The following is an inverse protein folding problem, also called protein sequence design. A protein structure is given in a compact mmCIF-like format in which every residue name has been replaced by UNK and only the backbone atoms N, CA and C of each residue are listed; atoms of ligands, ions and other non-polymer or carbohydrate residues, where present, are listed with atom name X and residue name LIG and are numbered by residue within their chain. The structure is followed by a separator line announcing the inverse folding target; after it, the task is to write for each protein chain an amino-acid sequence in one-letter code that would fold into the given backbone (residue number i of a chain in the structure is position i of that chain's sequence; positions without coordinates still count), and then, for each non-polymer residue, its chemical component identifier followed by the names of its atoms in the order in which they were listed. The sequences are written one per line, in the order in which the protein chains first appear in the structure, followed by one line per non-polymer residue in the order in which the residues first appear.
data_IF_905230053951
#
_entry.id   IF_905230053951
#
_cell.length_a   1.000
_cell.length_b   1.000
_cell.length_c   1.000
_cell.angle_alpha   90.00
_cell.angle_beta   90.00
_cell.angle_gamma   90.00
#
_symmetry.space_group_name_H-M   'P 1'
#
loop_
_entity.id
_entity.type
_entity.pdbx_description
1 polymer ?
#
# COMPACT_ATOMS: atom_id res chain seq x y z
N UNK A 1 14.28 47.67 14.86
CA UNK A 1 16.21 47.52 14.09
C UNK A 1 16.47 46.05 14.29
N UNK A 2 16.26 44.66 14.10
CA UNK A 2 16.43 43.29 14.01
C UNK A 2 16.35 42.11 13.43
N UNK A 3 17.43 41.98 13.08
CA UNK A 3 16.61 40.89 11.44
C UNK A 3 15.97 39.90 11.61
N UNK A 4 15.29 39.73 10.83
CA UNK A 4 14.63 38.33 10.07
C UNK A 4 15.52 37.36 9.52
N UNK A 5 16.02 36.18 9.85
CA UNK A 5 16.53 35.16 9.98
C UNK A 5 16.23 34.78 8.56
N UNK A 6 16.17 35.39 7.02
CA UNK A 6 16.14 34.15 6.14
C UNK A 6 16.78 33.46 6.10
N UNK A 7 17.09 32.00 6.29
CA UNK A 7 17.82 30.64 6.30
C UNK A 7 16.91 29.47 5.96
N UNK A 8 15.57 29.61 6.32
CA UNK A 8 15.45 27.81 6.67
C UNK A 8 14.21 27.54 6.24
N UNK A 9 13.73 28.43 4.51
CA UNK A 9 12.33 28.34 4.15
C UNK A 9 12.99 27.71 2.56
N UNK A 10 14.33 27.92 2.36
CA UNK A 10 14.77 27.71 0.84
C UNK A 10 15.27 26.10 0.75
N UNK A 11 15.41 25.50 1.59
CA UNK A 11 15.55 23.37 1.55
C UNK A 11 14.22 22.53 1.31
N UNK A 12 13.39 23.28 1.70
CA UNK A 12 12.14 22.07 0.96
C UNK A 12 11.37 22.95 0.06
N UNK A 13 11.67 24.11 -0.28
CA UNK A 13 11.11 24.70 -1.79
C UNK A 13 11.83 24.39 -2.67
N UNK A 14 13.31 24.07 -2.56
CA UNK A 14 14.14 22.91 -3.57
C UNK A 14 14.04 22.08 -4.02
N UNK A 15 13.38 21.04 -3.16
CA UNK A 15 13.01 19.61 -3.15
C UNK A 15 11.64 19.57 -4.35
N UNK A 16 11.05 20.93 -3.70
CA UNK A 16 9.53 20.85 -4.02
C UNK A 16 9.68 21.37 -5.95
N UNK A 17 10.67 22.47 -5.80
CA UNK A 17 11.01 22.57 -7.49
C UNK A 17 11.51 21.18 -8.16
N UNK A 18 12.56 20.80 -7.21
CA UNK A 18 13.36 19.72 -8.27
C UNK A 18 12.10 18.21 -8.53
N UNK A 19 11.10 18.41 -7.46
CA UNK A 19 10.23 17.45 -7.65
C UNK A 19 9.38 17.45 -9.22
N UNK A 20 9.03 18.97 -9.27
CA UNK A 20 8.06 19.64 -9.91
C UNK A 20 8.62 19.97 -11.50
N UNK A 21 10.12 19.77 -11.90
CA UNK A 21 10.84 19.69 -12.91
C UNK A 21 11.19 18.39 -12.95
N UNK A 22 11.39 17.30 -12.52
CA UNK A 22 11.51 15.99 -12.82
C UNK A 22 10.16 15.61 -13.23
N UNK A 23 8.77 16.15 -12.61
CA UNK A 23 7.49 15.94 -13.29
C UNK A 23 7.01 15.97 -14.42
N UNK A 24 7.75 17.19 -15.20
CA UNK A 24 7.44 17.73 -16.40
C UNK A 24 8.60 17.55 -17.68
N UNK A 25 10.06 16.24 -17.14
CA UNK A 25 10.31 15.47 -17.69
C UNK A 25 10.15 14.13 -18.40
N UNK A 26 9.38 13.29 -17.23
CA UNK A 26 8.86 12.00 -17.37
C UNK A 26 7.94 12.11 -18.42
N UNK A 27 7.49 12.85 -19.14
CA UNK A 27 5.95 12.63 -19.76
C UNK A 27 6.41 12.08 -21.48
N UNK A 28 8.00 12.44 -21.70
CA UNK A 28 8.47 12.73 -23.47
C UNK A 28 9.37 11.49 -23.05
N UNK A 29 10.02 11.18 -22.09
CA UNK A 29 10.62 10.47 -22.00
C UNK A 29 10.12 8.77 -22.99
N UNK A 30 11.22 8.14 -23.37
CA UNK A 30 11.04 7.27 -24.47
C UNK A 30 10.53 6.10 -23.81
N UNK A 31 11.11 5.60 -22.40
CA UNK A 31 10.74 4.31 -21.66
C UNK A 31 9.73 4.46 -20.63
N UNK A 32 8.69 5.78 -20.72
CA UNK A 32 7.88 6.00 -19.89
C UNK A 32 6.63 5.54 -20.95
N UNK A 33 6.80 5.89 -22.42
CA UNK A 33 5.93 5.45 -23.70
C UNK A 33 5.97 3.97 -23.81
N UNK A 34 7.23 3.37 -23.32
CA UNK A 34 7.07 1.56 -24.08
C UNK A 34 6.49 1.07 -22.31
N UNK A 35 6.32 2.18 -21.24
CA UNK A 35 5.60 1.49 -19.57
C UNK A 35 4.12 1.40 -19.81
N UNK A 36 3.49 2.29 -21.14
CA UNK A 36 2.23 2.98 -21.16
C UNK A 36 1.75 2.54 -21.97
N UNK A 37 2.96 1.62 -23.12
CA UNK A 37 2.24 0.29 -24.39
C UNK A 37 2.07 -1.02 -23.38
N UNK A 38 3.07 -1.27 -22.38
CA UNK A 38 2.45 -2.68 -21.94
C UNK A 38 2.05 -2.14 -20.74
N UNK A 39 1.42 -1.27 -20.34
CA UNK A 39 -0.46 -1.22 -19.41
C UNK A 39 -1.01 -1.60 -20.96
N UNK A 40 -1.44 -1.01 -21.35
CA UNK A 40 -2.43 -0.62 -22.83
C UNK A 40 -2.67 -2.53 -22.63
N UNK A 41 -1.22 -3.10 -22.68
CA UNK A 41 -1.44 -4.63 -23.41
C UNK A 41 -2.33 -5.43 -22.08
N UNK A 42 -1.86 -4.64 -20.74
CA UNK A 42 -1.97 -5.34 -19.40
C UNK A 42 -3.84 -5.14 -19.22
N UNK A 43 -4.48 -4.21 -19.21
CA UNK A 43 -5.68 -3.66 -19.84
C UNK A 43 -6.53 -4.64 -20.65
N UNK A 44 -6.00 -4.73 -21.58
CA UNK A 44 -6.57 -5.44 -23.02
C UNK A 44 -6.69 -7.13 -22.36
N UNK A 45 -5.59 -7.34 -21.98
CA UNK A 45 -5.61 -8.40 -21.36
C UNK A 45 -6.64 -9.42 -19.60
N UNK A 46 -7.06 -8.06 -19.20
CA UNK A 46 -7.37 -8.14 -18.16
C UNK A 46 -9.59 -7.84 -18.93
N UNK A 47 -9.33 -7.85 -19.88
CA UNK A 47 -10.73 -7.76 -21.29
C UNK A 47 -11.75 -5.87 -20.92
N UNK A 48 -10.59 -5.20 -20.59
CA UNK A 48 -11.22 -4.12 -20.39
C UNK A 48 -10.91 -3.06 -21.27
N UNK A 49 -11.91 -2.38 -21.79
CA UNK A 49 -11.82 -1.00 -22.57
C UNK A 49 -10.96 -0.15 -22.28
N UNK A 50 -9.98 0.42 -22.97
CA UNK A 50 -8.49 1.42 -22.61
C UNK A 50 -9.24 2.83 -23.07
N UNK A 51 -11.13 2.87 -23.71
CA UNK A 51 -10.82 4.17 -24.10
C UNK A 51 -11.82 4.47 -22.44
N UNK A 52 -12.18 3.95 -22.08
CA UNK A 52 -13.25 4.32 -20.66
C UNK A 52 -12.73 5.27 -20.39
N UNK A 53 -13.78 6.03 -19.86
CA UNK A 53 -12.97 7.33 -19.43
C UNK A 53 -12.23 6.98 -18.24
N UNK A 54 -12.40 6.50 -17.31
CA UNK A 54 -11.30 6.44 -16.50
C UNK A 54 -10.21 5.42 -16.74
N UNK A 55 -10.16 5.00 -17.65
CA UNK A 55 -9.15 4.02 -17.72
C UNK A 55 -7.72 5.15 -18.52
N UNK A 56 -8.30 6.59 -19.63
CA UNK A 56 -7.53 6.59 -20.62
C UNK A 56 -6.48 7.16 -19.73
N UNK A 57 -5.99 7.83 -19.07
CA UNK A 57 -4.82 7.83 -18.56
C UNK A 57 -4.31 7.09 -17.31
N UNK A 58 -4.98 6.23 -17.38
CA UNK A 58 -4.09 4.95 -16.56
C UNK A 58 -2.79 4.03 -16.99
N UNK A 59 -2.49 4.22 -18.01
CA UNK A 59 -1.03 3.61 -18.84
C UNK A 59 -0.46 4.74 -18.53
N UNK A 60 -0.43 6.58 -18.52
CA UNK A 60 0.24 6.96 -18.48
C UNK A 60 0.36 7.19 -16.40
N UNK A 61 -0.52 7.22 -16.07
CA UNK A 61 -0.61 7.33 -14.29
C UNK A 61 0.27 6.26 -13.59
N UNK A 62 0.32 4.95 -14.20
CA UNK A 62 0.87 3.61 -13.95
C UNK A 62 2.48 3.92 -14.71
N UNK A 63 2.77 4.41 -15.63
CA UNK A 63 4.01 4.49 -16.34
C UNK A 63 4.94 5.61 -15.04
N UNK A 64 4.27 6.83 -14.71
CA UNK A 64 4.89 7.86 -13.36
C UNK A 64 4.76 7.27 -12.28
N UNK A 65 4.33 6.29 -11.87
CA UNK A 65 4.19 5.76 -10.71
C UNK A 65 5.30 4.80 -10.44
N UNK A 66 5.47 4.19 -11.28
CA UNK A 66 6.83 3.16 -11.54
C UNK A 66 7.98 3.92 -11.60
N UNK A 67 8.15 5.16 -12.57
CA UNK A 67 9.47 5.97 -12.90
C UNK A 67 9.61 6.60 -11.78
N UNK A 68 8.49 7.42 -11.01
CA UNK A 68 8.69 7.92 -9.48
C UNK A 68 9.38 6.80 -8.29
N UNK A 69 8.66 5.84 -8.25
CA UNK A 69 9.18 4.50 -7.57
C UNK A 69 10.72 4.34 -7.91
N UNK A 70 11.31 4.38 -8.84
CA UNK A 70 12.27 3.53 -9.22
C UNK A 70 13.45 4.59 -9.29
N UNK A 71 13.31 6.02 -9.06
CA UNK A 71 14.49 6.85 -9.25
C UNK A 71 15.40 6.97 -8.67
N UNK A 72 15.99 6.29 -7.43
CA UNK A 72 16.66 5.50 -6.86
C UNK A 72 17.95 5.06 -7.74
N UNK A 73 17.57 4.18 -8.46
CA UNK A 73 18.60 3.65 -9.16
C UNK A 73 19.44 4.81 -9.80
N UNK A 74 18.84 6.35 -10.36
CA UNK A 74 20.00 7.19 -10.76
C UNK A 74 20.51 8.41 -9.94
N UNK A 75 20.47 7.89 -8.34
CA UNK A 75 20.85 8.43 -7.81
C UNK A 75 22.35 7.87 -7.00
N UNK A 76 23.22 9.25 -6.27
CA UNK A 76 24.52 8.72 -6.20
C UNK A 76 24.81 8.76 -4.59
N UNK A 77 24.35 8.23 -3.82
CA UNK A 77 24.62 8.39 -2.24
C UNK A 77 25.96 8.90 -1.88
N UNK A 78 27.19 8.93 -3.02
CA UNK A 78 28.21 9.98 -2.34
C UNK A 78 27.78 11.37 -2.05
N UNK A 79 27.44 11.84 -3.10
CA UNK A 79 27.19 13.32 -3.25
C UNK A 79 25.90 13.48 -2.12
N UNK A 80 25.28 12.67 -1.69
CA UNK A 80 24.12 13.07 -0.94
C UNK A 80 24.39 13.21 1.19
N UNK A 81 25.96 12.06 0.91
CA UNK A 81 26.38 12.27 2.46
C UNK A 81 27.73 13.28 2.21
N UNK A 82 28.21 13.32 1.38
CA UNK A 82 29.76 13.99 1.13
C UNK A 82 29.27 15.63 1.49
N UNK A 83 28.63 16.24 1.16
CA UNK A 83 27.70 17.65 1.30
C UNK A 83 27.16 17.80 2.92
N UNK A 84 27.03 17.23 3.95
CA UNK A 84 26.84 17.24 5.02
C UNK A 84 27.26 16.86 6.29
N UNK A 85 28.55 16.64 6.39
CA UNK A 85 29.26 15.91 7.24
C UNK A 85 29.52 17.34 8.03
N UNK A 86 29.43 17.22 9.38
CA UNK A 86 29.96 18.20 10.48
C UNK A 86 30.92 18.09 11.11
N UNK A 87 31.61 19.34 11.06
CA UNK A 87 32.82 18.53 12.73
C UNK A 87 32.09 19.04 13.89
N UNK A 88 31.66 18.53 14.61
CA UNK A 88 31.36 18.00 15.86
C UNK A 88 32.69 17.81 17.15
N UNK A 89 33.07 18.58 17.94
CA UNK A 89 34.32 18.93 18.67
C UNK A 89 33.66 17.82 20.07
N UNK A 90 34.33 16.76 20.50
CA UNK A 90 33.95 16.19 21.63
C UNK A 90 33.59 14.44 21.11
N UNK A 91 33.98 14.31 19.84
CA UNK A 91 33.78 13.09 19.22
C UNK A 91 35.17 12.30 18.71
N UNK A 92 35.87 12.60 19.95
CA UNK A 92 36.88 11.62 20.09
C UNK A 92 37.22 10.72 21.80
N UNK A 93 38.14 9.76 21.54
CA UNK A 93 37.97 9.05 22.37
C UNK A 93 38.66 9.35 23.67
N UNK A 94 38.41 10.28 24.43
CA UNK A 94 38.34 10.38 25.97
C UNK A 94 37.47 11.25 27.02
N UNK A 95 37.03 9.77 27.51
CA UNK A 95 35.72 9.66 28.51
C UNK A 95 34.69 9.13 27.93
N UNK A 96 34.18 7.79 28.08
CA UNK A 96 32.91 7.45 28.39
C UNK A 96 32.18 7.36 26.96
N UNK A 97 31.33 6.35 26.95
CA UNK A 97 30.64 6.09 25.42
C UNK A 97 29.01 6.78 25.87
N UNK A 98 29.01 7.33 27.19
CA UNK A 98 27.64 8.07 27.34
C UNK A 98 28.24 9.72 28.00
N UNK A 99 27.95 10.34 26.93
CA UNK A 99 28.39 11.59 27.56
C UNK A 99 28.96 12.98 25.91
N UNK A 100 27.96 12.73 25.34
CA UNK A 100 27.81 13.74 24.28
C UNK A 100 28.22 13.43 22.82
N UNK A 101 28.79 14.49 21.94
CA UNK A 101 29.25 14.17 20.68
C UNK A 101 30.01 12.91 20.77
N UNK A 102 29.90 11.51 20.17
CA UNK A 102 29.98 9.96 20.53
C UNK A 102 29.50 9.21 21.19
N UNK A 103 28.45 9.34 21.75
CA UNK A 103 27.48 8.44 21.85
C UNK A 103 26.18 7.88 20.54
N UNK A 104 25.91 7.16 20.63
CA UNK A 104 24.80 6.55 19.72
C UNK A 104 23.91 7.54 19.12
N UNK A 105 23.75 7.98 17.86
CA UNK A 105 22.08 8.91 17.36
C UNK A 105 21.76 7.95 16.82
N UNK A 106 20.15 8.26 16.76
CA UNK A 106 19.60 7.45 15.82
C UNK A 106 18.66 8.40 15.64
N UNK A 107 17.77 7.91 14.44
CA UNK A 107 16.77 8.82 13.47
C UNK A 107 15.74 7.35 13.56
N UNK A 108 14.37 7.64 13.96
CA UNK A 108 13.62 6.65 13.99
C UNK A 108 11.62 6.81 13.05
N UNK A 109 11.40 5.83 12.72
CA UNK A 109 9.82 6.24 12.15
C UNK A 109 10.38 6.77 10.78
N UNK A 110 11.21 6.53 10.18
CA UNK A 110 11.71 6.67 8.41
C UNK A 110 10.52 5.93 7.71
N UNK A 111 9.71 6.75 7.26
CA UNK A 111 8.17 6.02 6.50
C UNK A 111 8.80 6.17 4.85
N UNK A 112 9.07 4.67 4.33
CA UNK A 112 9.04 4.88 3.21
C UNK A 112 8.77 3.64 2.56
N UNK A 113 8.36 3.77 0.89
CA UNK A 113 7.93 2.76 0.18
C UNK A 113 8.88 2.61 -1.00
N UNK A 114 9.04 1.14 -0.97
CA UNK A 114 9.87 0.49 -2.27
C UNK A 114 8.59 -0.82 -3.07
N UNK A 115 8.75 -1.28 -3.93
CA UNK A 115 8.21 -2.33 -5.01
C UNK A 115 9.09 -3.50 -4.66
N UNK A 116 8.44 -4.61 -4.31
CA UNK A 116 8.81 -5.82 -3.84
C UNK A 116 9.20 -6.61 -5.78
N UNK A 117 10.38 -6.74 -5.29
CA UNK A 117 11.34 -7.21 -6.62
C UNK A 117 10.37 -8.82 -7.00
N UNK A 118 10.00 -9.45 -6.12
CA UNK A 118 9.66 -10.61 -6.37
C UNK A 118 8.09 -10.49 -6.98
N UNK A 119 7.26 -9.19 -7.11
CA UNK A 119 5.80 -9.12 -7.57
C UNK A 119 5.65 -7.90 -8.08
N UNK A 120 6.43 -6.96 -8.01
CA UNK A 120 6.12 -5.37 -8.52
C UNK A 120 5.10 -4.68 -7.88
N UNK A 121 4.43 -5.58 -6.83
CA UNK A 121 3.53 -4.22 -6.15
C UNK A 121 4.45 -3.82 -4.87
N UNK A 122 4.06 -2.50 -4.70
CA UNK A 122 4.45 -1.75 -3.44
C UNK A 122 4.56 -2.59 -1.85
N UNK A 123 5.57 -1.95 -1.36
CA UNK A 123 5.32 -2.37 0.03
C UNK A 123 6.11 -1.46 1.16
N UNK A 124 5.51 -1.05 2.25
CA UNK A 124 5.38 -0.23 3.18
C UNK A 124 6.98 -0.70 3.67
N UNK A 125 7.84 0.52 4.09
CA UNK A 125 8.86 0.04 5.15
C UNK A 125 8.74 1.15 5.81
N UNK A 126 9.00 0.80 7.15
CA UNK A 126 9.54 2.17 8.45
C UNK A 126 10.73 1.63 8.67
N UNK A 127 11.58 2.42 8.45
CA UNK A 127 13.20 2.56 8.97
C UNK A 127 13.16 3.05 10.24
N UNK A 128 14.45 2.32 11.07
CA UNK A 128 14.94 2.75 12.08
C UNK A 128 16.88 2.71 11.69
N UNK A 129 17.34 3.80 11.77
CA UNK A 129 18.60 4.20 11.64
C UNK A 129 19.25 4.62 12.68
N UNK A 130 20.50 3.72 12.76
CA UNK A 130 21.09 4.20 14.22
C UNK A 130 22.98 4.24 13.52
N UNK A 131 23.74 5.12 13.79
CA UNK A 131 25.16 5.03 14.09
C UNK A 131 25.87 5.55 15.07
N UNK A 132 27.38 5.18 15.64
CA UNK A 132 28.16 5.52 16.14
C UNK A 132 29.51 6.78 15.64
N UNK A 133 28.97 7.93 15.81
CA UNK A 133 29.86 8.66 15.14
C UNK A 133 31.35 8.52 15.74
N UNK A 134 32.41 8.79 14.56
CA UNK A 134 33.84 8.67 15.09
C UNK A 134 34.50 10.00 14.02
N UNK A 135 35.73 9.94 14.63
CA UNK A 135 36.82 10.99 13.55
C UNK A 135 36.46 12.42 13.62
N UNK A 136 35.42 13.09 14.93
CA UNK A 136 34.91 14.53 14.39
C UNK A 136 33.93 14.51 13.73
N UNK A 137 33.29 13.35 13.16
CA UNK A 137 32.37 14.01 11.89
C UNK A 137 30.71 13.26 12.38
N UNK A 138 29.83 14.28 12.12
CA UNK A 138 28.39 13.50 12.49
C UNK A 138 27.45 14.46 11.08
N UNK A 139 26.74 13.29 11.03
CA UNK A 139 25.86 13.61 9.27
C UNK A 139 25.06 14.34 10.03
N UNK A 140 24.35 14.98 9.46
CA UNK A 140 22.57 15.91 8.88
C UNK A 140 21.70 15.21 8.92
N UNK A 141 20.83 15.01 10.40
CA UNK A 141 19.54 13.54 9.86
C UNK A 141 18.84 13.66 9.21
N UNK A 142 18.67 14.93 8.54
CA UNK A 142 17.63 14.72 6.83
C UNK A 142 18.57 14.00 5.96
N UNK A 143 19.61 13.48 6.35
CA UNK A 143 20.28 12.39 5.43
C UNK A 143 20.50 11.26 5.51
N UNK A 144 20.02 10.57 6.38
CA UNK A 144 19.64 9.24 6.62
C UNK A 144 18.69 8.73 6.15
N UNK A 145 17.72 9.51 6.02
CA UNK A 145 16.13 9.69 5.38
C UNK A 145 16.45 9.56 3.77
N UNK A 146 16.88 10.38 3.32
CA UNK A 146 17.64 10.32 1.99
C UNK A 146 17.89 9.13 1.66
N UNK A 147 19.50 8.78 2.20
CA UNK A 147 19.90 7.59 1.83
C UNK A 147 18.83 6.33 2.02
N UNK A 148 18.20 5.94 3.24
CA UNK A 148 16.64 5.63 2.51
C UNK A 148 15.94 5.26 1.54
N UNK A 149 15.59 6.21 1.18
CA UNK A 149 15.06 6.89 -0.12
C UNK A 149 15.47 6.56 -1.38
N UNK A 150 16.67 6.40 -1.79
CA UNK A 150 17.79 6.02 -2.24
C UNK A 150 17.51 4.46 -2.75
N UNK A 151 17.41 3.59 -1.94
CA UNK A 151 17.59 2.68 -2.00
C UNK A 151 15.69 1.65 -1.78
N UNK A 152 15.12 2.69 -1.23
CA UNK A 152 13.77 2.18 -1.04
C UNK A 152 12.88 2.88 -2.46
N UNK A 153 13.47 3.79 -3.51
CA UNK A 153 12.82 4.28 -4.71
C UNK A 153 13.83 3.03 -5.52
N UNK A 154 13.54 1.92 -5.69
CA UNK A 154 13.98 0.29 -6.39
C UNK A 154 13.30 -0.77 -6.33
N UNK A 155 13.58 -1.90 -7.22
CA UNK A 155 12.72 -2.84 -7.14
C UNK A 155 13.87 -3.89 -5.79
N UNK A 156 12.98 -3.99 -4.83
CA UNK A 156 13.56 -4.55 -3.42
C UNK A 156 13.54 -6.00 -2.82
N UNK A 157 14.09 -6.25 -1.67
CA UNK A 157 13.72 -7.38 -0.96
C UNK A 157 13.91 -6.49 0.56
N UNK A 158 13.29 -6.80 1.22
CA UNK A 158 13.74 -6.27 3.05
C UNK A 158 14.87 -6.18 3.33
N UNK A 159 15.48 -7.42 3.30
CA UNK A 159 16.79 -7.72 3.72
C UNK A 159 18.09 -7.28 3.53
N UNK A 160 17.65 -7.09 1.89
CA UNK A 160 18.57 -6.42 0.93
C UNK A 160 18.81 -4.99 0.89
N UNK A 161 17.42 -4.26 1.12
CA UNK A 161 17.36 -3.11 1.24
C UNK A 161 18.08 -2.45 2.56
N UNK A 162 17.64 -2.94 3.78
CA UNK A 162 18.74 -2.76 4.77
C UNK A 162 19.78 -2.69 5.30
N UNK A 163 20.56 -3.66 4.51
CA UNK A 163 22.06 -4.03 4.08
C UNK A 163 22.66 -3.38 3.01
N UNK A 164 21.88 -2.63 2.30
CA UNK A 164 22.50 -2.19 1.43
C UNK A 164 22.51 -0.42 2.45
N UNK A 165 21.02 -0.22 2.90
CA UNK A 165 21.70 1.17 3.14
C UNK A 165 22.25 1.15 4.36
N UNK A 166 22.39 0.22 5.39
CA UNK A 166 23.51 -0.10 6.01
C UNK A 166 25.19 -0.07 6.13
N UNK A 167 25.62 -0.33 4.89
CA UNK A 167 26.46 -0.27 3.94
C UNK A 167 27.14 0.90 3.31
N UNK A 168 25.81 2.01 2.76
CA UNK A 168 25.88 2.74 1.89
C UNK A 168 26.19 4.18 3.03
N UNK A 169 25.39 4.21 4.31
CA UNK A 169 25.70 4.69 5.30
C UNK A 169 27.08 4.48 5.76
N UNK A 170 27.91 3.01 6.19
CA UNK A 170 28.84 2.74 6.72
C UNK A 170 30.39 3.62 5.79
N UNK A 171 30.22 3.42 4.31
CA UNK A 171 31.17 3.83 3.89
C UNK A 171 30.99 5.13 3.43
N UNK A 172 29.85 5.92 3.69
CA UNK A 172 29.84 7.30 3.60
C UNK A 172 30.16 8.32 4.54
N UNK A 173 29.90 7.89 5.86
CA UNK A 173 30.03 8.80 7.01
C UNK A 173 31.51 8.09 7.97
N UNK A 174 31.70 6.95 7.42
CA UNK A 174 32.78 6.27 8.11
C UNK A 174 32.56 6.32 9.13
N UNK A 175 31.57 5.58 10.33
CA UNK A 175 31.15 5.87 11.40
C UNK A 175 31.92 4.63 12.05
N UNK A 176 32.20 4.13 13.46
CA UNK A 176 32.69 3.56 14.42
C UNK A 176 31.77 1.71 14.33
N UNK A 177 30.16 2.51 14.03
CA UNK A 177 29.47 1.34 13.11
C UNK A 177 27.88 2.19 12.69
N UNK A 178 27.30 1.26 12.03
CA UNK A 178 25.62 1.36 11.62
C UNK A 178 24.74 0.41 11.72
N UNK A 179 23.68 0.15 12.58
CA UNK A 179 22.42 0.00 12.57
C UNK A 179 21.42 0.35 11.91
N UNK A 180 20.44 -0.87 11.44
CA UNK A 180 19.59 -0.60 10.52
C UNK A 180 18.63 -1.80 11.07
N UNK A 181 17.28 -1.45 11.52
CA UNK A 181 16.36 -2.04 11.55
C UNK A 181 14.99 -1.60 10.59
N UNK A 182 14.52 -2.17 9.79
CA UNK A 182 13.68 -2.01 9.15
C UNK A 182 12.04 -3.33 9.57
N UNK A 183 11.26 -2.09 9.75
CA UNK A 183 9.75 -2.95 9.91
C UNK A 183 8.51 -2.80 8.31
N UNK A 184 8.46 -3.69 7.79
CA UNK A 184 8.31 -3.60 6.26
C UNK A 184 7.06 -4.65 5.95
N UNK A 185 5.80 -4.09 5.85
CA UNK A 185 4.27 -4.29 5.56
C UNK A 185 4.02 -4.74 4.05
N UNK A 186 4.18 -5.60 3.64
CA UNK A 186 3.62 -6.30 2.09
C UNK A 186 1.81 -6.25 2.39
N UNK A 187 1.63 -6.27 1.20
CA UNK A 187 -0.24 -6.41 0.69
C UNK A 187 -0.42 -8.12 0.69
N UNK A 188 -1.07 -8.14 1.62
CA UNK A 188 -1.61 -9.91 1.21
C UNK A 188 -1.99 -9.76 0.00
N UNK A 189 -2.15 -11.40 -0.26
CA UNK A 189 -2.90 -11.38 -2.07
C UNK A 189 -4.11 -12.17 -1.49
N UNK A 190 -5.19 -11.13 -2.47
CA UNK A 190 -6.57 -11.75 -1.98
C UNK A 190 -6.52 -13.23 -2.73
N UNK A 191 -6.97 -14.03 -1.64
CA UNK A 191 -7.42 -15.70 -2.42
C UNK A 191 -8.81 -15.46 -1.83
N UNK A 192 -9.81 -16.15 -2.95
CA UNK A 192 -11.16 -16.15 -3.32
C UNK A 192 -11.66 -16.68 -1.87
N UNK A 193 -10.79 -17.65 -1.68
CA UNK A 193 -11.15 -18.88 -0.29
C UNK A 193 -11.47 -17.88 1.28
N UNK A 194 -10.20 -17.44 0.94
CA UNK A 194 -10.22 -16.79 2.69
C UNK A 194 -10.95 -15.74 3.20
N UNK A 195 -11.86 -15.24 2.14
CA UNK A 195 -12.80 -13.98 2.43
C UNK A 195 -14.23 -14.36 2.76
N UNK A 196 -14.37 -15.55 2.68
CA UNK A 196 -16.00 -16.20 3.20
C UNK A 196 -15.74 -17.01 4.60
N UNK A 197 -14.25 -17.45 4.63
CA UNK A 197 -13.96 -17.99 6.12
C UNK A 197 -13.19 -17.29 7.16
N UNK A 198 -12.35 -16.22 6.71
CA UNK A 198 -11.98 -16.01 8.37
C UNK A 198 -12.67 -14.46 8.60
N UNK A 199 -12.25 -14.29 9.61
CA UNK A 199 -13.41 -13.11 10.74
C UNK A 199 -11.94 -11.80 10.96
N UNK A 200 -10.80 -11.89 10.04
CA UNK A 200 -10.20 -10.51 10.07
C UNK A 200 -9.56 -10.67 9.35
N UNK A 201 -9.40 -9.63 8.25
CA UNK A 201 -8.17 -9.76 7.06
C UNK A 201 -7.12 -9.22 7.80
N UNK A 202 -6.12 -9.87 7.99
CA UNK A 202 -4.75 -9.30 8.38
C UNK A 202 -4.07 -9.07 7.35
N UNK A 203 -4.26 -7.77 6.74
CA UNK A 203 -4.45 -7.20 5.00
C UNK A 203 -2.92 -7.49 4.91
N UNK A 204 -2.15 -7.46 5.98
CA UNK A 204 -0.75 -6.94 5.89
C UNK A 204 0.07 -8.36 6.17
N UNK A 205 1.22 -8.69 5.26
CA UNK A 205 2.39 -9.22 5.68
C UNK A 205 3.77 -8.94 6.61
N UNK A 206 3.72 -8.66 7.50
CA UNK A 206 4.31 -7.85 7.88
C UNK A 206 6.18 -8.78 8.62
N UNK A 207 7.08 -8.05 8.49
CA UNK A 207 8.40 -8.60 8.19
C UNK A 207 9.63 -7.31 9.03
N UNK A 208 9.76 -7.76 9.98
CA UNK A 208 11.16 -7.18 10.77
C UNK A 208 12.69 -8.05 9.83
N UNK A 209 13.25 -6.84 9.93
CA UNK A 209 14.98 -7.15 9.07
C UNK A 209 15.64 -6.16 9.65
N UNK A 210 16.76 -6.29 10.02
CA UNK A 210 18.09 -5.56 10.79
C UNK A 210 19.33 -6.23 9.75
N UNK A 211 20.02 -4.94 10.22
CA UNK A 211 21.83 -4.98 9.65
C UNK A 211 22.55 -4.51 10.29
N UNK A 212 23.65 -4.64 10.49
CA UNK A 212 24.70 -4.11 11.06
C UNK A 212 26.16 -4.03 10.36
N UNK A 213 26.72 -3.51 10.88
CA UNK A 213 28.72 -2.96 10.40
C UNK A 213 29.41 -2.52 11.84
N UNK A 214 30.20 -2.46 11.06
CA UNK A 214 31.14 -2.15 12.68
C UNK A 214 31.25 -2.68 14.27
N UNK A 215 30.81 -1.33 15.20
CA UNK A 215 30.21 -2.12 16.40
C UNK A 215 28.69 -2.67 16.18
N UNK A 216 28.08 -2.84 15.37
CA UNK A 216 27.07 -3.31 15.52
C UNK A 216 27.10 -4.72 14.95
N UNK A 217 28.33 -5.11 14.03
CA UNK A 217 28.51 -6.46 13.00
C UNK A 217 28.02 -8.05 14.34
N UNK A 218 28.11 -7.60 15.48
CA UNK A 218 28.17 -8.75 15.90
C UNK A 218 26.61 -8.58 17.32
N UNK A 219 25.96 -9.63 16.47
CA UNK A 219 24.13 -9.42 16.94
C UNK A 219 24.09 -9.37 18.91
N UNK A 220 25.24 -9.89 19.44
CA UNK A 220 25.20 -9.77 20.95
C UNK A 220 25.48 -9.12 21.29
N UNK A 221 26.21 -7.52 21.15
CA UNK A 221 27.20 -6.79 21.57
C UNK A 221 26.37 -5.58 22.37
N UNK A 222 26.24 -5.01 22.94
CA UNK A 222 25.78 -4.27 24.32
C UNK A 222 25.23 -3.23 23.37
N UNK A 223 25.73 -2.77 22.48
CA UNK A 223 25.42 -1.77 21.68
C UNK A 223 23.81 -1.71 21.01
N UNK A 224 23.18 -3.46 20.65
CA UNK A 224 22.20 -3.46 20.02
C UNK A 224 21.19 -3.44 20.92
N UNK A 225 21.26 -3.33 22.26
CA UNK A 225 20.69 -3.38 23.27
C UNK A 225 20.20 -1.81 23.85
N UNK A 226 21.07 -1.32 23.49
CA UNK A 226 21.23 0.28 23.60
C UNK A 226 20.09 0.95 22.43
N UNK A 227 20.48 0.78 21.14
CA UNK A 227 19.97 0.75 20.11
C UNK A 227 18.28 0.61 19.88
N UNK A 228 18.20 -0.38 20.64
CA UNK A 228 16.49 -1.45 20.38
C UNK A 228 15.93 -0.86 21.75
N UNK A 229 16.59 -0.68 22.83
CA UNK A 229 15.57 0.13 23.94
C UNK A 229 15.21 1.79 23.72
N UNK A 230 16.22 2.22 22.60
CA UNK A 230 15.76 3.72 22.47
C UNK A 230 14.23 3.63 21.19
N UNK A 231 14.54 2.54 20.14
CA UNK A 231 13.55 2.26 19.46
C UNK A 231 11.85 1.98 20.68
N UNK A 232 10.93 2.84 20.38
CA UNK A 232 9.65 2.86 21.60
C UNK A 232 9.10 1.89 20.72
N UNK A 233 9.52 0.81 20.22
CA UNK A 233 8.56 0.34 19.65
C UNK A 233 8.10 -0.58 20.76
N UNK A 234 6.83 -0.96 20.62
CA UNK A 234 6.61 -1.98 22.20
C UNK A 234 6.34 -3.00 21.70
N UNK A 235 7.10 -3.72 20.80
CA UNK A 235 6.39 -5.32 20.15
C UNK A 235 7.75 -5.97 19.67
N UNK A 236 9.33 -5.35 19.55
CA UNK A 236 10.29 -5.58 19.29
C UNK A 236 11.47 -6.18 20.52
N UNK A 237 10.76 -7.78 20.48
CA UNK A 237 11.12 -8.56 21.62
C UNK A 237 12.43 -9.08 20.34
N UNK A 238 13.98 -9.04 21.07
CA UNK A 238 15.05 -9.11 20.32
C UNK A 238 14.55 -11.06 19.89
N UNK A 239 14.11 -11.81 20.11
CA UNK A 239 13.33 -13.18 19.86
C UNK A 239 12.98 -13.07 18.30
N UNK A 240 12.33 -11.67 17.87
CA UNK A 240 11.52 -11.81 16.58
C UNK A 240 12.89 -11.07 15.49
N UNK A 241 14.03 -10.82 15.61
CA UNK A 241 15.09 -10.42 14.74
C UNK A 241 15.24 -11.95 13.99
N UNK A 242 14.58 -12.75 13.38
CA UNK A 242 14.89 -13.60 12.63
C UNK A 242 15.28 -13.42 11.39
N UNK A 243 17.13 -13.38 11.40
CA UNK A 243 17.70 -14.09 10.53
C UNK A 243 17.11 -15.10 9.80
N UNK A 244 16.23 -14.96 8.40
CA UNK A 244 15.55 -15.70 7.66
C UNK A 244 16.00 -16.86 7.23
N UNK A 245 15.83 -18.08 7.81
CA UNK A 245 15.98 -19.23 6.78
C UNK A 245 15.76 -19.04 5.19
N UNK A 246 16.99 -19.33 4.31
CA UNK A 246 16.70 -18.90 3.21
C UNK A 246 15.08 -19.44 2.18
N UNK A 247 15.10 -20.42 2.80
CA UNK A 247 13.39 -21.02 2.28
C UNK A 247 12.09 -20.31 2.90
N UNK A 248 12.49 -19.48 3.74
CA UNK A 248 10.53 -19.06 3.34
C UNK A 248 10.56 -17.60 2.72
N UNK A 249 9.84 -17.39 1.74
CA UNK A 249 9.00 -16.14 1.23
C UNK A 249 8.77 -15.11 1.73
N UNK A 250 9.02 -14.10 1.65
CA UNK A 250 8.38 -13.20 2.41
C UNK A 250 7.21 -12.67 1.76
N UNK A 251 7.35 -12.35 0.16
CA UNK A 251 6.38 -12.09 -0.66
C UNK A 251 5.11 -13.15 -0.63
N UNK A 252 4.49 -12.80 -0.75
CA UNK A 252 3.09 -13.46 -0.67
C UNK A 252 2.93 -14.29 -1.91
N UNK A 253 3.26 -13.72 -3.23
CA UNK A 253 3.27 -14.45 -4.12
C UNK A 253 4.14 -15.71 -4.05
N UNK A 254 4.54 -15.83 -3.90
CA UNK A 254 5.77 -17.31 -3.91
C UNK A 254 5.33 -17.62 -3.01
N UNK A 255 4.73 -17.92 -1.52
CA UNK A 255 3.86 -18.80 -1.42
C UNK A 255 2.96 -19.95 -1.87
N UNK A 256 3.32 -21.25 -1.59
CA UNK A 256 2.89 -22.38 -2.21
C UNK A 256 1.39 -22.76 -1.95
N UNK A 257 0.54 -22.00 -1.69
CA UNK A 257 -0.68 -22.29 -1.47
C UNK A 257 -1.70 -21.72 -2.57
N UNK A 258 -0.79 -20.42 -3.34
CA UNK A 258 -0.81 -20.01 -4.86
C UNK A 258 -1.18 -20.77 -5.76
N UNK A 259 -1.14 -22.17 -5.71
CA UNK A 259 -0.81 -23.47 -6.69
C UNK A 259 -1.84 -23.89 -6.73
N UNK A 260 -2.85 -23.99 -6.20
CA UNK A 260 -4.64 -24.56 -6.58
C UNK A 260 -4.70 -23.51 -7.60
N UNK A 261 -5.06 -24.13 -8.58
CA UNK A 261 -5.82 -23.01 -10.01
C UNK A 261 -6.67 -23.51 -9.99
N UNK A 262 -7.81 -22.78 -10.29
CA UNK A 262 -9.21 -23.77 -10.54
C UNK A 262 -8.61 -23.63 -11.83
N UNK A 263 -9.13 -25.28 -12.41
CA UNK A 263 -8.79 -25.80 -13.67
C UNK A 263 -9.76 -24.71 -15.15
N UNK A 264 -10.29 -23.72 -14.83
CA UNK A 264 -10.72 -22.80 -15.64
C UNK A 264 -10.10 -21.67 -15.74
N UNK A 265 -9.06 -21.32 -14.97
CA UNK A 265 -8.33 -20.02 -15.84
C UNK A 265 -6.97 -20.47 -16.34
N UNK A 266 -7.13 -20.36 -17.54
CA UNK A 266 -5.77 -20.56 -18.98
C UNK A 266 -4.83 -20.66 -18.29
N UNK A 267 -3.91 -21.07 -19.34
CA UNK A 267 -2.79 -20.94 -19.81
C UNK A 267 -2.57 -19.04 -19.53
N UNK A 268 -1.21 -18.63 -18.30
CA UNK A 268 -0.79 -17.40 -18.47
C UNK A 268 -0.80 -16.74 -19.43
N UNK A 269 -1.21 -15.84 -19.64
CA UNK A 269 -1.26 -14.79 -20.81
C UNK A 269 0.00 -14.42 -20.96
N UNK A 270 0.84 -15.04 -22.18
CA UNK A 270 2.27 -15.05 -22.26
C UNK A 270 2.35 -13.40 -23.32
N UNK A 271 0.77 -12.85 -23.24
CA UNK A 271 1.39 -11.35 -24.32
C UNK A 271 1.12 -10.39 -22.89
N UNK A 272 0.40 -10.60 -21.56
CA UNK A 272 0.51 -9.73 -20.12
C UNK A 272 1.89 -10.10 -19.91
N UNK A 273 2.53 -11.15 -19.42
CA UNK A 273 4.30 -11.70 -19.35
C UNK A 273 5.24 -10.73 -20.06
N UNK A 274 5.10 -10.91 -21.17
CA UNK A 274 5.90 -9.82 -22.37
C UNK A 274 6.16 -8.63 -21.72
N UNK A 275 4.96 -8.23 -21.74
CA UNK A 275 4.45 -6.27 -21.10
C UNK A 275 4.89 -6.41 -19.67
N UNK A 276 4.96 -7.00 -18.76
CA UNK A 276 5.03 -6.97 -17.75
C UNK A 276 7.08 -6.75 -18.01
N UNK A 277 7.31 -7.80 -18.33
CA UNK A 277 9.21 -7.76 -18.79
C UNK A 277 9.17 -6.67 -19.38
N UNK A 278 8.57 -6.11 -20.14
CA UNK A 278 9.13 -4.69 -20.53
C UNK A 278 9.17 -3.50 -20.09
N UNK A 279 8.00 -3.57 -19.05
CA UNK A 279 8.26 -2.59 -17.86
C UNK A 279 9.64 -2.78 -17.28
N UNK A 280 9.82 -3.88 -16.95
CA UNK A 280 11.08 -4.11 -15.83
C UNK A 280 12.44 -3.40 -16.91
N UNK A 281 12.52 -3.57 -17.83
CA UNK A 281 13.71 -3.59 -19.15
C UNK A 281 13.61 -1.97 -18.66
N UNK A 282 12.46 -1.38 -18.91
CA UNK A 282 12.46 0.46 -18.93
C UNK A 282 12.54 1.24 -17.84
N UNK A 283 12.53 -0.12 -16.54
CA UNK A 283 12.70 0.81 -15.31
C UNK A 283 14.42 0.56 -15.34
N UNK A 284 14.85 0.00 -16.38
CA UNK A 284 16.32 -0.05 -16.46
C UNK A 284 17.11 -1.82 -15.84
N UNK A 285 16.19 -2.27 -15.48
CA UNK A 285 16.60 -3.57 -15.12
C UNK A 285 16.44 -5.03 -16.22
N UNK A 286 17.02 -5.88 -15.97
CA UNK A 286 17.36 -6.80 -16.24
C UNK A 286 15.91 -8.31 -15.72
N UNK A 287 15.19 -8.18 -16.38
CA UNK A 287 13.92 -9.26 -16.13
C UNK A 287 14.61 -10.92 -15.71
N UNK A 288 15.67 -10.97 -16.42
CA UNK A 288 16.26 -12.64 -16.08
C UNK A 288 17.12 -12.62 -15.03
N UNK A 289 17.24 -11.46 -14.46
CA UNK A 289 18.33 -11.07 -12.92
C UNK A 289 17.73 -11.93 -11.67
N UNK A 290 18.45 -13.42 -11.05
CA UNK A 290 17.90 -14.41 -10.24
C UNK A 290 16.63 -13.80 -9.44
N UNK A 291 16.52 -12.73 -9.21
CA UNK A 291 15.28 -11.92 -7.96
C UNK A 291 14.42 -11.61 -8.84
N UNK A 292 14.16 -11.25 -9.99
CA UNK A 292 12.96 -10.81 -11.03
C UNK A 292 12.77 -12.15 -11.72
N UNK A 293 13.65 -13.06 -11.79
CA UNK A 293 13.00 -14.51 -12.75
C UNK A 293 11.82 -15.00 -12.05
N UNK A 294 10.51 -14.88 -13.11
CA UNK A 294 9.17 -15.76 -12.59
C UNK A 294 8.41 -13.95 -12.14
N UNK A 295 8.86 -12.73 -11.89
CA UNK A 295 8.07 -12.24 -11.51
C UNK A 295 7.53 -10.99 -12.57
N UNK A 296 7.37 -11.37 -13.60
CA UNK A 296 6.71 -10.50 -14.38
C UNK A 296 4.89 -11.46 -14.47
N UNK A 297 5.38 -13.29 -14.71
CA UNK A 297 4.23 -13.91 -13.90
C UNK A 297 3.60 -13.66 -13.21
N UNK A 298 4.26 -13.77 -11.92
CA UNK A 298 4.16 -13.29 -10.33
C UNK A 298 2.63 -12.19 -10.55
N UNK A 299 3.41 -11.52 -10.92
CA UNK A 299 2.44 -9.36 -10.89
C UNK A 299 0.91 -10.12 -12.00
N UNK A 300 1.16 -10.23 -13.51
CA UNK A 300 0.34 -11.18 -14.21
C UNK A 300 -0.88 -12.09 -13.47
N UNK A 301 -0.64 -13.13 -13.09
CA UNK A 301 -1.08 -13.47 -12.03
C UNK A 301 -2.21 -13.00 -10.77
N UNK A 302 -1.29 -12.34 -9.91
CA UNK A 302 -1.96 -10.89 -9.07
C UNK A 302 -2.77 -10.08 -9.84
N UNK A 303 -2.71 -9.76 -10.80
CA UNK A 303 -3.70 -8.55 -11.58
C UNK A 303 -5.11 -9.72 -12.16
N UNK A 304 -4.34 -10.50 -12.33
CA UNK A 304 -5.33 -11.79 -13.48
C UNK A 304 -6.64 -12.44 -11.93
N UNK A 305 -6.63 -12.36 -10.51
CA UNK A 305 -6.96 -12.95 -9.33
C UNK A 305 -8.64 -11.73 -9.71
N UNK A 306 -8.58 -10.57 -10.25
CA UNK A 306 -9.23 -9.46 -9.79
C UNK A 306 -10.62 -9.92 -11.52
N UNK A 307 -10.44 -11.02 -11.87
CA UNK A 307 -11.48 -11.21 -13.16
C UNK A 307 -12.35 -12.38 -13.14
N UNK A 308 -11.80 -12.79 -11.80
CA UNK A 308 -12.89 -13.89 -11.56
C UNK A 308 -13.37 -14.28 -10.14
N UNK A 309 -14.98 -13.46 -10.68
CA UNK A 309 -16.21 -13.37 -10.07
C UNK A 309 -17.35 -14.38 -10.63
N UNK A 310 -17.02 -15.40 -10.43
CA UNK A 310 -18.27 -16.28 -11.09
C UNK A 310 -19.74 -16.19 -9.79
N UNK A 311 -19.28 -15.30 -9.43
CA UNK A 311 -20.86 -14.54 -8.71
C UNK A 311 -21.79 -14.10 -9.42
N UNK A 312 -21.38 -13.76 -10.42
CA UNK A 312 -22.38 -13.52 -11.64
C UNK A 312 -23.94 -14.55 -12.04
N UNK A 313 -23.38 -15.69 -11.79
CA UNK A 313 -23.94 -16.87 -11.59
C UNK A 313 -25.06 -16.96 -10.58
N UNK A 314 -24.11 -16.78 -9.10
CA UNK A 314 -24.94 -16.72 -7.81
C UNK A 314 -25.75 -15.48 -7.82
N UNK A 315 -25.56 -14.33 -8.52
CA UNK A 315 -26.46 -13.70 -8.18
C UNK A 315 -27.69 -13.47 -9.38
N UNK A 316 -27.36 -14.27 -10.62
CA UNK A 316 -28.38 -13.83 -11.89
C UNK A 316 -29.59 -14.89 -11.26
N UNK A 317 -29.58 -16.16 -10.23
CA UNK A 317 -30.32 -17.10 -9.04
C UNK A 317 -31.24 -16.04 -8.68
N UNK A 318 -30.68 -15.31 -7.83
CA UNK A 318 -31.20 -14.40 -6.79
C UNK A 318 -31.66 -13.14 -7.54
N UNK A 319 -31.61 -12.38 -8.42
CA UNK A 319 -32.09 -11.04 -9.22
C UNK A 319 -33.12 -11.82 -9.65
N UNK A 320 -33.69 -13.24 -10.32
CA UNK A 320 -34.72 -13.66 -10.64
C UNK A 320 -35.63 -14.10 -9.52
N UNK A 321 -35.76 -13.82 -8.32
CA UNK A 321 -36.43 -13.81 -7.20
C UNK A 321 -37.45 -12.43 -7.52
N UNK A 322 -38.22 -12.30 -8.09
CA UNK A 322 -39.22 -11.36 -8.12
C UNK A 322 -39.78 -11.71 -6.15
N UNK A 323 -39.94 -10.17 -5.58
CA UNK A 323 -40.82 -10.26 -4.93
C UNK A 323 -42.16 -10.26 -5.30
N UNK A 324 -43.06 -11.41 -4.54
CA UNK A 324 -44.39 -11.17 -4.82
C UNK A 324 -45.18 -9.66 -4.79
N UNK A 325 -45.43 -9.00 -5.98
CA UNK A 325 -46.01 -7.61 -5.52
C UNK A 325 -47.36 -8.09 -4.55
N UNK A 326 -47.46 -7.27 -3.58
CA UNK A 326 -48.59 -7.22 -3.09
C UNK A 326 -49.53 -6.87 -3.49
N UNK A 327 -50.87 -7.49 -3.83
CA UNK A 327 -52.03 -7.01 -4.03
C UNK A 327 -52.08 -5.29 -3.81
N UNK A 328 -52.81 -4.59 -4.99
CA UNK A 328 -53.31 -3.38 -4.71
C UNK A 328 -54.28 -3.04 -3.95
N UNK A 329 -54.23 -2.31 -2.54
CA UNK A 329 -54.87 -1.99 -1.87
C UNK A 329 -54.38 -1.92 -0.08
N UNK A 330 -52.94 -1.25 -0.18
CA UNK A 330 -53.48 -1.00 1.85
C UNK A 330 -51.74 -0.11 1.89
N UNK A 331 -51.99 1.03 2.38
CA UNK A 331 -50.82 2.02 2.40
C UNK A 331 -49.78 1.06 3.43
N UNK A 332 -48.95 0.56 2.69
CA UNK A 332 -47.77 0.13 3.43
C UNK A 332 -46.83 0.60 4.53
N UNK A 333 -47.20 -0.06 5.60
CA UNK A 333 -46.61 0.37 7.02
C UNK A 333 -45.01 0.87 6.64
N UNK A 334 -44.25 1.42 6.35
CA UNK A 334 -42.58 1.77 6.39
C UNK A 334 -42.45 1.65 8.18
N UNK A 335 -41.68 0.59 8.37
CA UNK A 335 -41.11 0.28 9.69
C UNK A 335 -40.15 1.77 9.84
N UNK A 336 -40.31 2.88 10.84
CA UNK A 336 -39.59 3.65 11.42
C UNK A 336 -38.00 3.09 11.82
N UNK A 337 -38.04 1.86 12.23
CA UNK A 337 -36.67 1.23 12.80
C UNK A 337 -35.73 1.32 11.93
N UNK A 338 -34.28 1.97 11.81
CA UNK A 338 -32.99 2.05 11.28
C UNK A 338 -32.44 0.44 11.49
N UNK A 339 -31.72 -0.23 10.42
CA UNK A 339 -31.47 -1.51 10.68
C UNK A 339 -30.00 -1.10 9.54
N UNK A 340 -28.89 -1.87 9.60
CA UNK A 340 -27.52 -1.59 9.61
C UNK A 340 -27.15 -2.88 9.91
N UNK A 341 -25.91 -3.13 8.64
CA UNK A 341 -24.78 -3.96 8.55
C UNK A 341 -23.36 -3.33 8.71
N UNK A 342 -22.48 -3.11 9.46
CA UNK A 342 -21.49 -2.51 9.59
C UNK A 342 -20.50 -3.37 9.43
N UNK A 343 -19.37 -2.97 9.02
CA UNK A 343 -17.66 -3.53 8.40
C UNK A 343 -17.34 -5.06 7.42
N UNK A 344 -18.52 -4.72 6.36
CA UNK A 344 -18.20 -6.00 5.37
C UNK A 344 -17.03 -5.50 4.35
N UNK A 345 -16.28 -6.10 4.74
CA UNK A 345 -14.46 -6.02 3.61
C UNK A 345 -14.77 -6.13 2.65
N UNK A 346 -13.86 -5.62 1.80
CA UNK A 346 -13.76 -5.95 0.21
C UNK A 346 -11.84 -5.40 0.05
N UNK A 347 -12.33 -6.11 -1.09
CA UNK A 347 -11.29 -5.87 -1.57
C UNK A 347 -11.43 -5.67 -3.42
N UNK A 348 -10.32 -4.55 -3.73
CA UNK A 348 -10.34 -3.97 -5.02
C UNK A 348 -9.51 -3.72 -5.68
N UNK A 349 -9.06 -3.46 -6.83
CA UNK A 349 -8.06 -2.96 -7.51
C UNK A 349 -7.91 -1.16 -8.08
N UNK A 350 -7.59 -0.21 -8.15
CA UNK A 350 -7.64 1.11 -8.19
C UNK A 350 -7.63 1.02 -9.83
N UNK A 351 -8.68 1.85 -10.79
CA UNK A 351 -8.58 1.35 -12.23
C UNK A 351 -7.48 3.02 -12.49
N UNK A 352 -7.39 3.67 -11.60
CA UNK A 352 -6.54 4.51 -11.68
C UNK A 352 -5.02 4.06 -11.52
N UNK A 353 -4.36 3.15 -11.24
CA UNK A 353 -3.28 2.79 -10.94
C UNK A 353 -2.39 1.25 -10.91
N UNK A 354 -3.68 0.46 -11.24
CA UNK A 354 -3.85 -0.98 -11.08
C UNK A 354 -3.29 -1.53 -9.73
N UNK A 355 -3.32 -0.63 -8.70
CA UNK A 355 -2.74 -1.75 -7.54
C UNK A 355 -4.19 -1.50 -6.59
N UNK A 356 -3.92 -2.46 -5.41
CA UNK A 356 -5.13 -2.75 -4.84
C UNK A 356 -5.07 -1.37 -4.06
N UNK A 357 -6.59 -1.43 -3.17
CA UNK A 357 -7.66 -1.00 -2.18
C UNK A 357 -8.74 -1.88 -1.30
N UNK A 358 -8.27 -1.58 -0.26
CA UNK A 358 -9.16 -2.22 0.45
C UNK A 358 -9.67 -1.22 1.79
N UNK A 359 -10.82 -2.31 2.37
CA UNK A 359 -11.39 -1.89 3.66
C UNK A 359 -12.95 -2.37 3.99
N UNK A 360 -13.80 -1.61 4.55
CA UNK A 360 -15.14 -2.34 4.45
C UNK A 360 -16.06 -1.43 4.50
N UNK A 361 -17.58 -1.86 3.77
CA UNK A 361 -18.72 -1.13 3.69
C UNK A 361 -19.41 -1.33 4.77
N UNK A 362 -20.27 -0.45 5.49
CA UNK A 362 -21.35 -0.42 6.13
C UNK A 362 -22.63 -0.23 4.97
N UNK A 363 -23.84 -0.52 5.54
CA UNK A 363 -24.79 -0.52 4.84
C UNK A 363 -26.47 0.22 5.79
N UNK A 364 -26.76 0.83 5.95
CA UNK A 364 -28.05 1.37 6.81
C UNK A 364 -29.03 1.33 5.70
N UNK A 365 -30.24 0.55 6.13
CA UNK A 365 -31.33 0.73 5.20
C UNK A 365 -32.82 1.04 6.31
N UNK A 366 -33.68 1.11 5.56
CA UNK A 366 -35.25 0.72 6.40
C UNK A 366 -36.50 0.31 5.36
N UNK A 367 -36.83 -1.00 6.22
CA UNK A 367 -37.71 -1.91 5.35
C UNK A 367 -38.91 -1.70 5.84
N UNK A 368 -39.87 -2.60 4.72
CA UNK A 368 -41.69 -1.91 5.22
C UNK A 368 -42.06 -3.70 5.45
N UNK A 369 -43.08 -3.33 6.13
CA UNK A 369 -43.60 -4.52 7.07
C UNK A 369 -44.11 -5.46 6.31
N UNK A 370 -43.09 -6.77 6.09
CA UNK A 370 -43.30 -7.88 5.40
C UNK A 370 -42.45 -8.47 4.50
N UNK A 371 -41.30 -7.39 4.57
CA UNK A 371 -40.04 -7.44 3.81
C UNK A 371 -38.86 -8.70 4.64
N UNK A 372 -38.58 -10.13 4.14
CA UNK A 372 -37.52 -10.53 5.18
C UNK A 372 -36.52 -9.84 5.46
N UNK A 373 -35.60 -9.87 6.21
CA UNK A 373 -34.23 -9.43 6.31
C UNK A 373 -33.36 -9.98 5.58
N UNK A 374 -32.69 -9.24 4.43
CA UNK A 374 -31.40 -9.87 3.94
C UNK A 374 -30.44 -10.43 5.42
N UNK A 375 -30.09 -11.74 4.35
CA UNK A 375 -29.27 -12.31 5.29
C UNK A 375 -27.60 -11.67 4.90
N UNK A 376 -26.62 -11.29 5.81
CA UNK A 376 -25.46 -10.87 6.06
C UNK A 376 -24.60 -11.40 4.97
N UNK A 377 -24.62 -12.70 4.69
CA UNK A 377 -24.39 -13.37 3.31
C UNK A 377 -24.13 -13.01 1.99
N UNK A 378 -25.58 -12.60 1.69
CA UNK A 378 -25.86 -11.96 0.81
C UNK A 378 -25.42 -10.50 0.18
N UNK A 379 -25.26 -9.24 1.52
CA UNK A 379 -25.10 -8.33 1.49
C UNK A 379 -23.17 -7.85 1.22
N UNK A 380 -22.76 -9.06 2.04
CA UNK A 380 -21.12 -9.41 1.96
C UNK A 380 -21.05 -9.78 0.06
N UNK A 381 -21.70 -11.06 -0.07
CA UNK A 381 -21.66 -11.21 -1.88
C UNK A 381 -21.51 -10.35 -3.26
N UNK A 382 -22.53 -9.11 -2.27
CA UNK A 382 -22.60 -7.75 -3.19
C UNK A 382 -21.98 -7.08 -3.01
N UNK A 383 -21.21 -6.87 -1.72
CA UNK A 383 -19.98 -6.06 -1.59
C UNK A 383 -18.63 -6.93 -2.52
N UNK A 384 -18.71 -7.77 -2.43
CA UNK A 384 -17.78 -8.73 -3.02
C UNK A 384 -17.83 -8.54 -4.61
N UNK A 385 -19.08 -8.48 -5.01
CA UNK A 385 -18.62 -8.78 -6.16
C UNK A 385 -18.28 -7.18 -6.87
N UNK A 386 -18.76 -6.05 -6.39
CA UNK A 386 -18.47 -4.90 -6.89
C UNK A 386 -16.83 -4.69 -6.24
N UNK A 387 -16.59 -4.92 -5.51
CA UNK A 387 -14.95 -5.31 -4.67
C UNK A 387 -14.05 -5.86 -5.84
N UNK A 388 -14.45 -6.79 -6.48
CA UNK A 388 -13.34 -7.70 -6.87
C UNK A 388 -13.34 -7.21 -8.61
N UNK A 389 -13.44 -6.02 -8.66
CA UNK A 389 -12.94 -5.68 -9.99
C UNK A 389 -11.88 -4.19 -10.16
N UNK A 390 -11.77 -4.06 -11.41
CA UNK A 390 -11.14 -2.58 -11.30
C UNK A 390 -11.96 -1.24 -11.16
N UNK A 391 -11.99 -0.47 -9.92
CA UNK A 391 -13.05 0.36 -9.71
C UNK A 391 -12.39 1.91 -9.38
N UNK A 392 -13.23 2.57 -9.18
CA UNK A 392 -13.34 4.01 -8.30
C UNK A 392 -13.99 3.50 -6.92
N UNK A 393 -13.53 3.78 -5.84
CA UNK A 393 -14.31 3.81 -4.36
C UNK A 393 -15.76 4.19 -4.80
N UNK A 394 -16.25 5.63 -5.52
CA UNK A 394 -17.22 6.61 -5.68
C UNK A 394 -18.01 5.54 -6.43
N UNK A 395 -17.76 4.91 -7.48
CA UNK A 395 -18.42 4.09 -8.17
C UNK A 395 -19.04 2.55 -7.80
N UNK A 396 -18.12 2.11 -6.65
CA UNK A 396 -18.14 0.87 -5.82
C UNK A 396 -19.30 1.21 -5.09
N UNK A 397 -19.06 2.35 -4.47
CA UNK A 397 -19.86 2.88 -3.02
C UNK A 397 -21.91 2.82 -3.76
N UNK A 398 -21.22 4.01 -5.19
CA UNK A 398 -23.07 3.88 -5.49
C UNK A 398 -23.15 2.54 -6.00
N UNK A 399 -22.61 1.76 -6.87
CA UNK A 399 -23.26 0.82 -7.07
C UNK A 399 -24.45 0.10 -6.11
N UNK A 400 -23.33 -0.23 -5.43
CA UNK A 400 -23.79 -1.15 -4.14
C UNK A 400 -25.19 -0.78 -3.33
N UNK A 401 -25.02 0.19 -3.60
CA UNK A 401 -26.47 0.68 -2.94
C UNK A 401 -27.63 1.01 -4.14
N UNK A 402 -27.21 1.19 -5.14
CA UNK A 402 -28.55 0.86 -6.23
C UNK A 402 -28.94 -0.63 -6.72
N UNK A 403 -28.13 -1.68 -6.14
CA UNK A 403 -27.98 -2.92 -6.29
C UNK A 403 -29.27 -2.95 -5.32
N UNK A 404 -29.00 -2.61 -3.96
CA UNK A 404 -29.72 -2.95 -2.87
C UNK A 404 -31.02 -2.86 -2.82
N UNK A 405 -31.28 -1.48 -3.66
CA UNK A 405 -32.31 -0.36 -3.30
C UNK A 405 -33.73 -1.67 -3.56
N UNK A 406 -33.88 -1.58 -4.79
CA UNK A 406 -34.93 -2.85 -4.82
C UNK A 406 -35.28 -3.90 -4.45
N UNK A 407 -33.90 -4.42 -3.59
CA UNK A 407 -33.81 -5.60 -2.25
C UNK A 407 -34.23 -5.41 -1.05
N UNK A 408 -34.09 -4.01 -0.63
CA UNK A 408 -34.42 -3.85 0.61
C UNK A 408 -35.38 -2.48 1.22
N UNK A 409 -36.12 -2.01 0.17
CA UNK A 409 -37.10 -0.88 0.07
C UNK A 409 -36.60 0.47 -0.45
N UNK A 410 -35.63 0.85 -0.40
CA UNK A 410 -35.56 1.82 -1.23
C UNK A 410 -34.85 3.07 -1.12
N UNK A 411 -34.83 2.56 0.45
CA UNK A 411 -34.27 3.41 1.57
C UNK A 411 -33.12 2.78 1.70
N UNK A 412 -31.97 3.37 1.39
CA UNK A 412 -30.51 2.62 2.03
C UNK A 412 -29.46 4.09 1.55
N UNK A 413 -28.94 3.56 3.08
CA UNK A 413 -27.28 4.69 2.88
C UNK A 413 -26.30 3.40 2.80
N UNK A 414 -25.16 3.58 2.16
CA UNK A 414 -23.88 3.24 2.05
C UNK A 414 -22.57 3.46 2.07
N UNK A 415 -21.47 3.71 3.33
CA UNK A 415 -20.79 3.84 3.81
C UNK A 415 -19.50 3.02 2.89
N UNK A 416 -18.96 3.73 1.99
CA UNK A 416 -17.53 2.68 2.23
C UNK A 416 -16.37 3.68 2.58
N UNK A 417 -15.41 2.63 3.14
CA UNK A 417 -14.22 3.54 4.06
C UNK A 417 -13.04 2.52 3.37
N UNK A 418 -11.90 2.86 3.38
CA UNK A 418 -10.85 2.36 2.20
C UNK A 418 -9.26 3.08 2.32
N UNK A 419 -8.52 2.37 2.56
CA UNK A 419 -7.11 2.31 2.35
C UNK A 419 -6.59 1.89 1.07
N UNK A 420 -5.94 3.30 0.12
CA UNK A 420 -5.33 3.17 -0.91
C UNK A 420 -3.62 3.33 -0.89
N UNK A 421 -3.57 2.10 -1.93
CA UNK A 421 -1.80 1.84 -1.88
C UNK A 421 -1.45 2.85 -2.87
N UNK A 422 -2.39 3.09 -3.92
CA UNK A 422 -1.93 4.60 -5.22
C UNK A 422 -1.67 5.58 -4.52
N UNK A 423 -2.27 5.91 -3.19
CA UNK A 423 -2.36 7.43 -2.53
C UNK A 423 -0.87 7.41 -1.69
N UNK A 424 -0.79 6.24 -0.99
CA UNK A 424 0.60 5.87 0.03
C UNK A 424 1.60 6.09 -0.68
N UNK A 425 2.02 4.79 -1.58
CA UNK A 425 2.71 4.92 -2.22
C UNK A 425 3.40 5.64 -3.23
N UNK A 426 2.26 6.60 -3.29
CA UNK A 426 2.98 7.79 -4.16
C UNK A 426 3.47 8.97 -3.13
N UNK A 427 3.62 8.70 -1.73
CA UNK A 427 3.90 9.79 -0.65
C UNK A 427 2.61 11.09 -0.72
N UNK A 428 1.89 11.02 -1.50
CA UNK A 428 0.26 12.28 -1.03
C UNK A 428 -0.58 11.87 -0.43
N UNK A 429 -0.42 10.51 0.87
CA UNK A 429 -1.08 10.37 2.01
C UNK A 429 -0.18 10.08 2.80
N UNK A 430 -0.79 9.77 4.69
CA UNK A 430 0.65 9.27 5.24
C UNK A 430 -0.15 8.07 5.19
N UNK A 431 0.97 6.99 6.06
CA UNK A 431 0.60 5.60 6.51
C UNK A 431 -0.48 5.86 7.59
N UNK A 432 -1.57 4.78 7.17
CA UNK A 432 -2.69 4.82 8.08
C UNK A 432 -3.98 5.70 7.58
N UNK A 433 -3.69 6.53 6.56
CA UNK A 433 -4.89 7.21 6.04
C UNK A 433 -5.45 6.76 4.95
N UNK A 434 -6.74 7.14 5.40
CA UNK A 434 -8.23 6.28 4.65
C UNK A 434 -9.55 7.53 3.94
N UNK A 435 -9.74 6.77 3.03
CA UNK A 435 -10.60 7.42 2.23
C UNK A 435 -12.29 7.19 2.63
N UNK A 436 -13.15 7.86 2.54
CA UNK A 436 -14.74 7.46 2.65
C UNK A 436 -15.35 7.82 1.96
N UNK A 437 -16.62 7.34 1.53
CA UNK A 437 -17.52 8.13 0.50
C UNK A 437 -18.71 7.22 0.29
N UNK A 438 -19.91 8.04 0.57
CA UNK A 438 -21.22 7.67 0.97
C UNK A 438 -22.16 7.69 -0.72
N UNK A 439 -22.92 6.94 -0.20
CA UNK A 439 -24.01 6.78 -1.22
C UNK A 439 -25.41 6.84 -0.37
N UNK A 440 -26.04 8.19 -0.89
CA UNK A 440 -27.60 7.50 -0.21
C UNK A 440 -28.63 7.45 -1.25
N UNK A 441 -29.52 6.50 -1.01
CA UNK A 441 -31.18 6.55 -1.79
C UNK A 441 -31.92 7.01 -0.98
N UNK A 442 -33.68 7.03 -1.43
CA UNK A 442 -34.64 7.35 -0.72
C UNK A 442 -34.57 8.06 0.15
N UNK A 443 -35.17 7.98 1.73
CA UNK A 443 -35.45 8.16 2.74
C UNK A 443 -33.98 9.22 3.14
N UNK A 444 -33.05 8.32 3.46
CA UNK A 444 -31.82 9.15 3.70
C UNK A 444 -31.41 10.31 2.62
N UNK A 445 -31.60 10.49 1.48
CA UNK A 445 -31.64 12.03 0.65
C UNK A 445 -32.12 13.09 0.87
N UNK A 446 -32.75 13.05 1.63
CA UNK A 446 -33.63 14.25 1.96
C UNK A 446 -33.35 14.13 3.64
N UNK A 447 -33.78 13.42 4.01
CA UNK A 447 -33.65 13.11 6.09
C UNK A 447 -32.33 13.18 6.81
N UNK A 448 -32.17 14.45 6.78
CA UNK A 448 -30.41 15.01 7.82
C UNK A 448 -30.29 13.57 8.62
N UNK A 449 -31.57 13.68 9.74
CA UNK A 449 -31.99 12.95 10.95
C UNK A 449 -31.48 11.41 10.72
N UNK A 450 -32.09 11.26 9.60
CA UNK A 450 -32.10 9.65 9.18
C UNK A 450 -30.56 9.69 9.23
N UNK A 451 -29.36 10.02 8.34
CA UNK A 451 -28.63 10.41 8.17
C UNK A 451 -27.45 10.02 9.26
N UNK A 452 -27.71 11.28 10.33
CA UNK A 452 -26.96 11.54 11.21
C UNK A 452 -27.26 9.82 12.38
N UNK A 453 -28.05 9.55 12.41
CA UNK A 453 -28.29 7.94 13.34
C UNK A 453 -27.58 7.13 12.68
N UNK A 454 -27.56 7.31 11.55
CA UNK A 454 -26.74 5.80 11.26
C UNK A 454 -25.16 6.30 10.71
N UNK A 455 -24.55 7.34 10.69
CA UNK A 455 -23.29 7.70 10.62
C UNK A 455 -23.07 7.90 12.14
N UNK A 456 -23.80 7.81 13.53
CA UNK A 456 -23.33 7.85 14.84
C UNK A 456 -22.98 6.40 14.93
N UNK A 457 -23.89 5.60 14.29
CA UNK A 457 -23.92 3.59 14.51
C UNK A 457 -22.48 3.56 14.29
N UNK A 458 -21.59 4.14 13.54
CA UNK A 458 -20.42 3.52 12.69
C UNK A 458 -19.37 3.66 13.94
N UNK A 459 -18.48 2.51 13.90
CA UNK A 459 -17.59 2.16 14.95
C UNK A 459 -16.31 3.15 14.57
N UNK A 460 -15.91 3.68 15.83
CA UNK A 460 -14.39 4.73 15.96
C UNK A 460 -13.31 3.87 15.37
N UNK A 461 -13.32 4.15 14.34
CA UNK A 461 -11.95 3.31 13.41
C UNK A 461 -10.44 3.46 13.69
N UNK A 462 -10.24 2.75 14.63
CA UNK A 462 -9.30 1.91 14.92
C UNK A 462 -8.56 0.94 13.46
N UNK A 463 -7.59 1.86 13.15
CA UNK A 463 -6.36 0.83 11.72
C UNK A 463 -7.33 -0.46 11.54
N UNK A 464 -7.40 -0.56 10.22
CA UNK A 464 -7.90 -1.56 9.66
C UNK A 464 -7.02 -2.56 9.02
#
# INVERSE_FOLDING_TARGET
MGALDKGNFDLELEDSLKLGLIKLGLEEEPRTAQIEDAVRVLLQGLGEDINREGLKKTPLRVAKAFREGTTGYKQNIRDIVQGALFPEAGVDKRLGHAGGAGGLVIVRDLDHFSYCESCLLPFQVKCHVGYVPSGQQVVGLSKLSRVVDVFAKRLQDPQRLADEVCSALHHGIRPAGVAVVAECHHIHFPNLESLFLDSKPEGWIKVLVSSGSGVFEDDGASIWSEFLGLLKCRDLTPDKFRKRNSADHWCPSQATSCTKIPASLGSVNLGMVSAVASIIRSLGEDPLRKELVGTPARFVRWIMNFQNSNLEMKLNGFLSYKPETPGSNGEAKFSKKLHYELGLPFWSQCEHHLLPFHGVVHIGYFFGEGVNPIGKYLLQSIVHFYGFKLQVQERLTRQIAETLAPLLGGDIMVVAEASHTCMISRGIEKFGSSTATIAVLGRFSTDSGARALFLESLPSTNNF
#
